data_IF_679817992514
#
_entry.id   IF_679817992514
#
_cell.length_a   1.000
_cell.length_b   1.000
_cell.length_c   1.000
_cell.angle_alpha   90.00
_cell.angle_beta   90.00
_cell.angle_gamma   90.00
#
_symmetry.space_group_name_H-M   'P 1'
#
loop_
_entity.id
_entity.type
_entity.pdbx_description
1 polymer ?
#
# COMPACT_ATOMS: atom_id res chain seq x y z
N UNK A 1 6.12 11.51 6.13
CA UNK A 1 5.82 11.06 4.71
C UNK A 1 6.42 9.61 4.93
N UNK A 2 5.24 8.46 4.27
CA UNK A 2 5.67 7.21 3.93
C UNK A 2 7.12 6.70 2.97
N UNK A 3 7.64 5.77 2.56
CA UNK A 3 7.98 5.32 1.88
C UNK A 3 8.25 4.57 0.99
N UNK A 4 7.94 4.41 -0.35
CA UNK A 4 7.49 3.14 -1.16
C UNK A 4 8.73 2.52 -1.96
N UNK A 5 8.49 1.00 -2.08
CA UNK A 5 9.96 0.83 -3.35
C UNK A 5 9.38 -0.33 -4.01
N UNK A 6 9.71 -0.70 -5.31
CA UNK A 6 8.93 -1.37 -5.79
C UNK A 6 10.00 -2.12 -6.62
N UNK A 7 10.13 -3.59 -7.39
CA UNK A 7 11.05 -3.86 -7.53
C UNK A 7 10.71 -5.21 -8.45
N UNK A 8 10.41 -4.72 -10.13
CA UNK A 8 10.03 -6.25 -11.30
C UNK A 8 10.79 -7.05 -11.10
N UNK A 9 11.96 -7.30 -10.47
CA UNK A 9 13.03 -8.89 -11.02
C UNK A 9 12.18 -9.95 -9.49
N UNK A 10 12.13 -11.12 -9.62
CA UNK A 10 11.81 -12.10 -8.55
C UNK A 10 13.39 -12.60 -8.33
N UNK A 11 14.24 -12.73 -9.28
CA UNK A 11 15.85 -13.14 -8.65
C UNK A 11 16.59 -12.84 -7.58
N UNK A 12 15.85 -11.66 -6.80
CA UNK A 12 16.21 -11.21 -5.74
C UNK A 12 15.55 -11.60 -4.31
N UNK A 13 16.39 -11.95 -3.53
CA UNK A 13 15.85 -12.31 -2.40
C UNK A 13 15.57 -11.41 -1.57
N UNK A 14 14.37 -11.31 -0.25
CA UNK A 14 14.53 -10.20 0.52
C UNK A 14 15.37 -9.78 1.05
N UNK A 15 16.20 -10.41 1.80
CA UNK A 15 17.28 -9.97 2.08
C UNK A 15 18.24 -9.18 1.73
N UNK A 16 18.11 -9.73 0.08
CA UNK A 16 19.15 -8.51 -0.36
C UNK A 16 18.56 -7.10 -0.26
N UNK A 17 16.91 -7.38 -0.92
CA UNK A 17 16.47 -5.89 -0.96
C UNK A 17 16.48 -4.79 0.59
N UNK A 18 16.70 -5.98 1.38
CA UNK A 18 16.14 -5.40 2.75
C UNK A 18 17.11 -3.88 2.82
N UNK A 19 18.40 -4.25 2.61
CA UNK A 19 19.44 -2.87 2.41
C UNK A 19 19.19 -1.45 1.66
N UNK A 20 19.14 -1.75 0.99
CA UNK A 20 18.40 -0.24 -0.14
C UNK A 20 16.86 0.09 0.48
N UNK A 21 15.66 -0.98 0.90
CA UNK A 21 14.71 -0.61 1.41
C UNK A 21 15.10 0.38 2.93
N UNK A 22 15.84 -0.30 3.58
CA UNK A 22 16.09 0.56 4.83
C UNK A 22 16.70 1.45 4.84
N UNK A 23 16.70 2.25 3.51
CA UNK A 23 17.49 3.52 3.62
C UNK A 23 16.48 4.98 3.92
N UNK A 24 15.02 4.46 3.72
CA UNK A 24 14.35 5.07 3.43
C UNK A 24 13.39 5.00 5.00
N UNK A 25 14.01 4.14 6.08
CA UNK A 25 12.86 3.84 6.81
C UNK A 25 12.48 4.77 7.89
N UNK A 26 13.27 5.93 7.84
CA UNK A 26 13.17 7.28 8.82
C UNK A 26 11.92 7.91 7.95
N UNK A 27 11.58 8.11 6.77
CA UNK A 27 10.49 8.71 6.18
C UNK A 27 8.72 7.92 6.61
N UNK A 28 9.02 6.69 7.13
CA UNK A 28 7.89 5.99 7.96
C UNK A 28 8.48 4.73 8.86
N UNK A 29 8.24 5.24 9.73
CA UNK A 29 9.33 4.38 11.16
C UNK A 29 8.56 3.52 12.11
N UNK A 30 6.61 3.77 11.37
CA UNK A 30 5.39 3.26 12.35
C UNK A 30 5.57 1.67 12.20
N UNK A 31 5.73 1.34 11.12
CA UNK A 31 5.92 0.27 10.47
C UNK A 31 6.53 -0.44 8.84
N UNK A 32 6.48 -0.94 8.67
CA UNK A 32 7.50 -1.55 7.21
C UNK A 32 7.24 -3.06 6.75
N UNK A 33 6.95 -3.11 5.84
CA UNK A 33 6.62 -4.54 5.14
C UNK A 33 7.24 -4.45 3.79
N UNK A 34 7.82 -5.77 3.29
CA UNK A 34 8.45 -6.37 2.39
C UNK A 34 7.35 -7.38 2.02
N UNK A 35 6.61 -7.06 0.58
CA UNK A 35 5.14 -8.22 -0.02
C UNK A 35 6.49 -8.37 -1.39
N UNK A 36 6.00 -9.79 -1.39
CA UNK A 36 6.57 -10.76 -2.95
C UNK A 36 5.33 -10.87 -3.57
N UNK A 37 5.39 -10.18 -4.98
CA UNK A 37 4.35 -10.31 -5.61
C UNK A 37 4.65 -11.49 -6.71
N UNK A 38 3.48 -11.77 -7.87
CA UNK A 38 4.05 -12.72 -8.85
C UNK A 38 4.90 -11.94 -9.70
N UNK A 39 4.89 -10.86 -9.92
CA UNK A 39 5.90 -9.87 -11.08
C UNK A 39 7.16 -9.52 -9.99
N UNK A 40 6.84 -9.44 -8.60
CA UNK A 40 7.90 -8.47 -8.00
C UNK A 40 7.79 -8.67 -6.54
N UNK A 41 8.32 -7.35 -6.06
CA UNK A 41 8.28 -7.07 -4.59
C UNK A 41 7.87 -5.41 -4.76
N UNK A 42 6.91 -5.47 -3.49
CA UNK A 42 6.34 -4.03 -3.24
C UNK A 42 6.93 -4.01 -1.86
N UNK A 43 7.03 -2.57 -1.53
CA UNK A 43 7.69 -2.44 -0.11
C UNK A 43 6.88 -0.75 0.11
N UNK A 44 7.08 -0.98 1.64
CA UNK A 44 6.35 0.40 1.79
C UNK A 44 6.81 0.56 3.70
N UNK A 45 7.64 1.31 3.93
CA UNK A 45 7.39 2.47 4.96
C UNK A 45 6.41 2.94 5.70
N UNK A 46 5.89 2.64 7.10
CA UNK A 46 4.59 3.94 6.93
C UNK A 46 4.56 4.89 8.02
N UNK A 47 4.25 5.97 8.09
CA UNK A 47 4.04 7.14 9.01
C UNK A 47 2.37 7.00 9.12
N UNK A 48 2.28 6.90 9.83
CA UNK A 48 0.62 6.07 10.55
C UNK A 48 0.32 7.95 10.36
N UNK A 49 -0.51 8.24 9.61
CA UNK A 49 -1.36 9.54 9.21
C UNK A 49 -3.03 9.49 9.53
N UNK A 50 -3.01 8.22 8.97
CA UNK A 50 -4.77 8.14 8.60
C UNK A 50 -4.90 6.55 8.27
N UNK A 51 -5.95 5.86 8.97
CA UNK A 51 -6.34 5.01 8.89
C UNK A 51 -5.14 4.17 10.08
N UNK A 52 -5.50 4.24 10.98
CA UNK A 52 -4.18 4.25 12.40
C UNK A 52 -4.14 2.61 12.68
N UNK A 53 -4.72 1.85 12.12
CA UNK A 53 -4.55 0.51 12.65
C UNK A 53 -3.80 -0.30 11.50
N UNK A 54 -3.79 -1.67 11.58
CA UNK A 54 -2.65 -2.49 11.27
C UNK A 54 -3.23 -2.90 9.84
N UNK A 55 -4.89 -2.85 9.60
CA UNK A 55 -5.83 -2.98 8.26
C UNK A 55 -5.13 -2.02 7.47
N UNK A 56 -4.73 -0.46 7.88
CA UNK A 56 -4.61 0.20 6.68
C UNK A 56 -2.71 0.45 6.06
N UNK A 57 -2.58 -0.90 6.80
CA UNK A 57 -0.62 -1.01 6.45
C UNK A 57 -0.75 -1.35 4.75
N UNK A 58 0.21 -0.82 4.04
CA UNK A 58 0.39 -1.36 2.17
C UNK A 58 1.45 -2.48 2.26
N UNK A 59 1.56 -3.10 1.38
CA UNK A 59 0.57 -2.72 0.29
C UNK A 59 -0.74 -3.25 0.33
N UNK A 60 -1.93 -2.49 -0.17
CA UNK A 60 -3.08 -3.27 -0.70
C UNK A 60 -3.12 -4.32 -1.70
N UNK A 61 -4.04 -5.28 -1.34
CA UNK A 61 -4.23 -5.96 -2.38
C UNK A 61 -5.74 -6.72 -2.33
N UNK A 62 -5.54 -6.52 -3.79
CA UNK A 62 -7.74 -6.70 -4.36
C UNK A 62 -7.59 -7.95 -5.39
N UNK A 63 -7.88 -9.38 -5.04
CA UNK A 63 -7.84 -10.32 -6.43
C UNK A 63 -7.05 -10.60 -7.16
N UNK A 64 -5.80 -10.40 -6.19
CA UNK A 64 -4.41 -10.48 -7.35
C UNK A 64 -3.75 -9.25 -7.51
N UNK A 65 -4.47 -8.16 -7.56
CA UNK A 65 -3.46 -6.61 -7.88
C UNK A 65 -3.02 -6.09 -6.43
N UNK A 66 -1.81 -5.11 -6.48
CA UNK A 66 -1.53 -4.91 -5.42
C UNK A 66 -0.91 -3.38 -5.64
N UNK A 67 -1.04 -2.54 -4.59
CA UNK A 67 -0.98 -1.12 -4.92
C UNK A 67 0.17 -0.58 -3.47
N UNK A 68 0.93 0.09 -3.52
CA UNK A 68 1.67 1.29 -2.32
C UNK A 68 1.25 2.76 -3.25
N UNK A 69 0.91 3.28 -1.90
CA UNK A 69 0.96 4.86 -2.23
C UNK A 69 1.59 5.50 -1.26
N UNK A 70 2.43 6.72 -1.77
CA UNK A 70 2.86 7.47 -0.63
C UNK A 70 2.16 8.88 -1.35
N UNK A 71 0.94 9.40 -0.80
CA UNK A 71 0.30 10.31 -0.73
C UNK A 71 -0.75 10.23 -0.01
N UNK A 72 -2.03 11.10 -0.72
CA UNK A 72 -3.13 11.65 0.01
C UNK A 72 -4.40 11.88 -1.54
N UNK A 73 -5.29 11.37 -0.58
CA UNK A 73 -6.29 11.26 -2.00
C UNK A 73 -7.47 12.42 -1.25
N UNK A 74 -7.47 13.85 -1.50
CA UNK A 74 -8.72 14.63 -1.40
C UNK A 74 -10.02 14.04 -1.52
N UNK A 75 -10.80 14.50 -0.70
CA UNK A 75 -12.28 13.48 -1.16
C UNK A 75 -12.84 12.21 -1.45
N UNK A 76 -11.88 11.06 -0.88
CA UNK A 76 -12.10 9.70 -1.19
C UNK A 76 -13.07 9.29 -0.51
N UNK A 77 -14.19 9.81 0.74
CA UNK A 77 -14.75 9.23 1.30
C UNK A 77 -16.27 9.45 0.25
N UNK A 78 -16.78 10.33 -0.53
CA UNK A 78 -18.00 9.90 -1.57
C UNK A 78 -17.29 9.08 -2.33
N UNK A 79 -15.94 9.09 -2.88
CA UNK A 79 -15.61 8.34 -3.92
C UNK A 79 -15.54 6.71 -2.48
N UNK A 80 -15.45 6.45 -1.90
CA UNK A 80 -15.62 5.10 -1.14
C UNK A 80 -16.60 4.57 -1.16
N UNK A 81 -17.81 5.71 -1.21
CA UNK A 81 -19.33 5.04 -0.65
C UNK A 81 -20.02 4.22 -1.51
N UNK A 82 -19.25 5.55 -3.03
CA UNK A 82 -19.72 4.62 -4.24
C UNK A 82 -19.29 3.55 -4.63
N UNK A 83 -18.22 3.04 -4.48
CA UNK A 83 -17.32 1.99 -4.18
C UNK A 83 -18.17 0.62 -3.79
N UNK A 84 -18.27 1.39 -2.37
CA UNK A 84 -19.21 0.13 -1.59
C UNK A 84 -20.44 0.05 -2.09
N UNK A 85 -21.08 0.54 -2.47
CA UNK A 85 -22.43 0.62 -2.98
C UNK A 85 -22.57 -0.05 -4.43
N UNK A 86 -21.43 -0.90 -5.25
CA UNK A 86 -21.13 -1.09 -6.08
C UNK A 86 -20.57 -2.95 -5.77
N UNK A 87 -20.43 -2.64 -4.50
CA UNK A 87 -19.79 -4.33 -3.77
C UNK A 87 -18.25 -4.28 -3.39
N UNK A 88 -17.58 -3.37 -3.54
CA UNK A 88 -16.80 -3.42 -3.08
C UNK A 88 -16.17 -3.34 -1.62
N UNK A 89 -15.28 -3.76 -0.44
CA UNK A 89 -15.28 -3.56 0.80
C UNK A 89 -14.12 -3.37 1.16
N UNK A 90 -14.12 -2.34 1.86
CA UNK A 90 -12.77 -1.89 2.74
C UNK A 90 -12.64 -2.32 4.01
N UNK A 91 -11.43 -2.18 4.57
CA UNK A 91 -10.76 -3.00 5.90
C UNK A 91 -10.25 -2.21 6.72
N UNK A 92 -10.19 -0.53 6.08
CA UNK A 92 -8.95 0.51 6.71
C UNK A 92 -9.97 1.45 6.28
N UNK A 93 -9.23 2.63 7.30
CA UNK A 93 -9.83 3.98 6.83
C UNK A 93 -8.95 4.91 6.39
N UNK A 94 -8.07 4.16 5.68
CA UNK A 94 -7.23 4.83 4.39
C UNK A 94 -7.62 5.49 2.93
N UNK A 95 -7.26 6.87 2.90
CA UNK A 95 -8.30 6.69 1.45
C UNK A 95 -7.17 6.59 0.76
N UNK A 96 -5.81 5.70 0.43
CA UNK A 96 -5.36 4.86 -0.21
C UNK A 96 -5.89 3.50 -0.57
N UNK A 97 -6.69 3.04 0.27
CA UNK A 97 -7.70 1.42 -0.17
C UNK A 97 -8.27 1.86 -1.42
N UNK A 98 -8.95 3.14 -1.77
CA UNK A 98 -9.79 3.01 -2.82
C UNK A 98 -8.96 2.89 -3.89
N UNK A 99 -7.57 3.20 -4.24
CA UNK A 99 -6.98 2.83 -5.12
C UNK A 99 -7.27 1.61 -6.59
N UNK A 100 -7.33 0.69 -5.83
CA UNK A 100 -7.26 -0.63 -6.38
C UNK A 100 -9.16 -1.30 -6.63
N UNK A 101 -10.13 -0.46 -6.45
CA UNK A 101 -11.40 -0.54 -6.26
C UNK A 101 -11.81 0.38 -7.63
N UNK A 102 -10.92 1.79 -7.45
CA UNK A 102 -11.22 2.31 -8.80
C UNK A 102 -10.32 2.31 -9.70
N UNK A 103 -9.07 1.62 -9.83
CA UNK A 103 -8.50 1.21 -11.31
C UNK A 103 -9.31 0.04 -11.76
N UNK A 104 -10.20 -1.19 -11.45
CA UNK A 104 -10.87 -2.18 -11.61
C UNK A 104 -12.55 -1.66 -12.26
N UNK A 105 -12.70 -0.16 -11.91
CA UNK A 105 -13.98 0.58 -12.54
C UNK A 105 -13.60 1.27 -13.40
#
# INVERSE_FOLDING_TARGET
>A
MCAIMGFSKKTYTKEELLPFFDRTRSRGPDMSQILETPSGWLCFHRLAIMGLTEAGMQPFELDGDYVVCNGEIYGFRPLKRQLTEKGYSFRSGSDCEILLPLYRE
#
